data_IF_172458744369
#
_entry.id   IF_172458744369
#
_cell.length_a   1.000
_cell.length_b   1.000
_cell.length_c   1.000
_cell.angle_alpha   90.00
_cell.angle_beta   90.00
_cell.angle_gamma   90.00
#
_symmetry.space_group_name_H-M   'P 1'
#
loop_
_entity.id
_entity.type
_entity.pdbx_description
1 polymer ?
#
# COMPACT_ATOMS: atom_id res chain seq x y z
N UNK A 1 -1.00 24.72 -3.13
CA UNK A 1 -1.13 23.16 -2.57
C UNK A 1 -2.61 23.50 -2.87
N UNK A 2 -3.21 25.24 -3.15
CA UNK A 2 -5.08 25.31 -3.20
C UNK A 2 -5.44 24.43 -4.26
N UNK A 3 -5.11 24.75 -5.59
CA UNK A 3 -5.63 25.16 -6.64
C UNK A 3 -5.56 22.93 -7.57
N UNK A 4 -5.17 22.75 -6.79
CA UNK A 4 -5.58 20.85 -7.21
C UNK A 4 -7.12 20.62 -6.70
N UNK A 5 -7.97 21.19 -6.09
CA UNK A 5 -9.10 21.05 -5.73
C UNK A 5 -10.45 22.00 -6.54
N UNK A 6 -9.57 23.09 -7.58
CA UNK A 6 -10.64 24.01 -8.32
C UNK A 6 -10.38 22.77 -9.80
N UNK A 7 -9.67 21.73 -10.16
CA UNK A 7 -9.63 21.00 -10.95
C UNK A 7 -10.76 20.11 -11.24
N UNK A 8 -11.38 19.75 -12.15
CA UNK A 8 -12.36 18.55 -12.27
C UNK A 8 -11.60 17.25 -11.68
N UNK A 9 -12.40 16.57 -10.74
CA UNK A 9 -11.42 15.27 -10.14
C UNK A 9 -11.10 14.15 -11.38
N UNK A 10 -11.40 14.08 -12.74
CA UNK A 10 -11.52 13.33 -13.67
C UNK A 10 -10.19 13.78 -14.43
N UNK A 11 -10.10 15.04 -14.86
CA UNK A 11 -8.95 15.66 -15.42
C UNK A 11 -7.82 15.28 -14.62
N UNK A 12 -7.88 15.32 -13.41
CA UNK A 12 -6.46 15.39 -12.46
C UNK A 12 -6.12 13.51 -12.87
N UNK A 13 -7.22 12.66 -12.68
CA UNK A 13 -7.18 11.36 -12.25
C UNK A 13 -6.67 10.60 -13.97
N UNK A 14 -7.07 11.43 -15.16
CA UNK A 14 -6.53 11.27 -16.68
C UNK A 14 -4.67 11.66 -16.32
N UNK A 15 -4.58 12.97 -15.53
CA UNK A 15 -3.23 13.40 -15.89
C UNK A 15 -2.27 12.73 -15.23
N UNK A 16 -2.43 12.60 -13.66
CA UNK A 16 -1.96 11.04 -12.86
C UNK A 16 -1.80 9.68 -12.85
N UNK A 17 -3.05 9.42 -13.55
CA UNK A 17 -2.97 7.46 -14.26
C UNK A 17 -1.66 7.28 -14.79
N UNK A 18 -1.28 7.46 -15.96
CA UNK A 18 -0.49 6.84 -16.56
C UNK A 18 0.98 6.76 -15.71
N UNK A 19 1.53 8.24 -15.28
CA UNK A 19 2.37 7.64 -14.44
C UNK A 19 2.26 6.83 -13.08
N UNK A 20 1.39 7.45 -12.35
CA UNK A 20 0.85 5.85 -10.83
C UNK A 20 0.51 4.39 -11.82
N UNK A 21 -0.07 4.26 -12.72
CA UNK A 21 -0.04 3.18 -13.13
C UNK A 21 1.33 1.82 -13.67
N UNK A 22 2.47 2.42 -14.56
CA UNK A 22 3.75 2.54 -14.98
C UNK A 22 4.66 2.58 -13.60
N UNK A 23 4.18 3.35 -12.40
CA UNK A 23 4.81 2.77 -11.69
C UNK A 23 4.69 2.19 -10.28
N UNK A 24 3.02 1.46 -10.35
CA UNK A 24 2.87 0.36 -10.02
C UNK A 24 2.73 -0.54 -10.49
N UNK A 25 2.65 -0.29 -11.97
CA UNK A 25 3.31 -1.75 -12.20
C UNK A 25 5.01 -2.27 -12.56
N UNK A 26 5.52 -1.06 -12.32
CA UNK A 26 7.24 -1.38 -12.06
C UNK A 26 7.35 -1.94 -10.90
N UNK A 27 6.75 -1.71 -9.51
CA UNK A 27 7.16 -2.17 -8.41
C UNK A 27 6.75 -3.75 -8.30
N UNK A 28 5.07 -3.88 -8.93
CA UNK A 28 4.80 -5.43 -9.25
C UNK A 28 6.14 -6.05 -9.64
N UNK A 29 6.59 -5.66 -10.96
CA UNK A 29 7.10 -6.38 -11.19
C UNK A 29 8.81 -6.40 -10.19
N UNK A 30 9.09 -5.41 -9.62
CA UNK A 30 10.04 -5.72 -8.87
C UNK A 30 9.54 -7.06 -7.65
N UNK A 31 8.62 -6.94 -6.70
CA UNK A 31 8.02 -7.91 -6.45
C UNK A 31 8.12 -9.07 -7.02
N UNK A 32 7.84 -9.46 -8.03
CA UNK A 32 7.74 -10.42 -8.74
C UNK A 32 9.01 -10.92 -8.65
N UNK A 33 9.87 -10.41 -9.05
CA UNK A 33 11.52 -10.67 -9.39
C UNK A 33 11.88 -11.28 -7.78
N UNK A 34 12.16 -9.98 -6.90
CA UNK A 34 12.30 -10.69 -5.60
C UNK A 34 11.46 -12.17 -5.60
N UNK A 35 10.44 -12.13 -5.38
CA UNK A 35 9.63 -13.57 -5.53
C UNK A 35 10.58 -14.64 -6.14
N UNK A 36 10.92 -14.22 -7.20
CA UNK A 36 11.95 -15.43 -8.16
C UNK A 36 12.91 -15.44 -7.68
N UNK A 37 13.74 -15.23 -7.32
CA UNK A 37 15.16 -15.38 -6.13
C UNK A 37 14.72 -15.58 -5.29
N UNK A 38 14.17 -16.13 -4.56
CA UNK A 38 13.53 -16.51 -3.36
C UNK A 38 14.00 -15.40 -1.66
N UNK A 39 14.27 -14.22 -2.21
CA UNK A 39 14.92 -13.26 -1.68
C UNK A 39 14.07 -13.16 -0.13
N UNK A 40 13.07 -13.76 0.19
CA UNK A 40 11.73 -13.84 1.61
C UNK A 40 12.13 -14.95 2.19
N UNK A 41 12.53 -16.20 1.27
CA UNK A 41 12.71 -17.15 1.90
C UNK A 41 14.20 -17.53 2.69
N UNK A 42 15.23 -16.98 1.94
CA UNK A 42 16.57 -16.94 2.24
C UNK A 42 17.47 -15.46 2.52
N UNK A 43 16.71 -14.30 3.71
CA UNK A 43 17.16 -13.04 3.88
C UNK A 43 18.39 -12.75 3.96
N UNK A 44 19.14 -13.94 4.71
CA UNK A 44 20.38 -13.86 5.19
C UNK A 44 21.22 -13.73 3.91
N UNK A 45 21.34 -14.37 2.94
CA UNK A 45 21.90 -14.22 1.76
C UNK A 45 22.01 -12.98 1.17
N UNK A 46 21.36 -11.93 1.19
CA UNK A 46 20.95 -11.15 0.67
C UNK A 46 21.48 -9.80 1.52
N UNK A 47 21.80 -9.76 3.02
CA UNK A 47 22.35 -9.08 3.91
C UNK A 47 23.47 -7.67 3.50
N UNK A 48 23.81 -8.25 2.44
CA UNK A 48 24.71 -7.11 2.12
C UNK A 48 24.76 -6.03 1.13
N UNK A 49 23.82 -6.46 0.27
CA UNK A 49 22.33 -6.06 -0.37
C UNK A 49 21.02 -4.80 -0.19
N UNK A 50 20.75 -5.85 0.96
CA UNK A 50 20.08 -4.92 1.63
C UNK A 50 20.31 -3.86 2.14
N UNK A 51 22.02 -4.10 2.86
CA UNK A 51 22.89 -3.02 3.65
C UNK A 51 22.72 -1.77 2.57
N UNK A 52 23.30 -1.99 1.19
CA UNK A 52 23.30 -1.06 0.46
C UNK A 52 22.12 -0.52 0.20
N UNK A 53 20.60 -0.82 0.08
CA UNK A 53 19.46 -0.54 -0.48
C UNK A 53 19.24 0.32 0.64
N UNK A 54 19.30 -0.03 2.45
CA UNK A 54 19.19 1.32 3.18
C UNK A 54 19.78 2.05 3.16
N UNK A 55 21.50 2.31 2.91
CA UNK A 55 22.21 2.90 3.13
C UNK A 55 21.75 4.22 2.01
N UNK A 56 21.76 3.84 0.06
CA UNK A 56 21.46 4.58 -0.93
C UNK A 56 19.93 4.84 -0.66
N UNK A 57 18.87 4.32 -0.20
CA UNK A 57 17.69 4.72 -0.02
C UNK A 57 17.20 6.12 1.21
N UNK A 58 18.29 6.02 2.56
CA UNK A 58 18.24 6.92 3.34
C UNK A 58 18.91 8.11 3.11
N UNK A 59 19.85 8.11 1.87
CA UNK A 59 20.61 9.33 1.42
C UNK A 59 20.40 9.98 0.37
N UNK A 60 20.08 9.02 -0.88
CA UNK A 60 19.31 9.47 -2.47
C UNK A 60 17.99 9.83 -1.72
N UNK A 61 17.24 8.63 -1.35
CA UNK A 61 15.53 8.87 -1.17
C UNK A 61 15.43 9.75 -0.43
N UNK A 62 15.86 9.83 0.91
CA UNK A 62 15.72 11.25 1.57
C UNK A 62 16.29 12.26 1.67
N UNK A 63 17.24 12.62 0.76
CA UNK A 63 17.16 13.74 -0.40
C UNK A 63 16.79 14.10 -1.26
N UNK A 64 15.92 13.14 -1.96
CA UNK A 64 14.83 13.48 -3.32
C UNK A 64 13.94 13.97 -2.78
N UNK A 65 13.05 13.58 -1.35
CA UNK A 65 12.04 13.63 -0.92
C UNK A 65 12.07 15.24 0.05
N UNK A 66 13.05 15.57 0.63
CA UNK A 66 13.73 16.55 1.11
C UNK A 66 13.36 17.84 -0.10
N UNK A 67 14.25 17.35 -1.48
CA UNK A 67 14.47 18.58 -2.62
C UNK A 67 13.08 18.56 -2.98
N UNK A 68 11.98 17.58 -3.51
CA UNK A 68 10.67 17.69 -4.03
C UNK A 68 10.21 18.22 -3.35
N UNK A 69 10.05 18.18 -1.45
CA UNK A 69 9.02 19.32 -0.46
C UNK A 69 9.70 20.80 -0.83
N UNK A 70 11.30 20.91 -0.91
CA UNK A 70 11.62 22.44 -1.12
C UNK A 70 11.03 22.84 -2.41
N UNK A 71 10.77 22.10 -3.66
CA UNK A 71 10.62 22.56 -4.60
C UNK A 71 9.23 23.23 -4.64
N UNK A 72 8.23 22.13 -3.88
CA UNK A 72 6.97 22.18 -4.40
C UNK A 72 6.58 23.25 -2.93
N UNK A 73 6.71 23.83 -2.38
CA UNK A 73 7.05 24.76 -1.28
C UNK A 73 7.50 26.16 -1.70
N UNK A 74 8.12 25.96 -2.97
CA UNK A 74 8.59 26.90 -3.39
C UNK A 74 10.08 28.07 -2.79
N UNK A 75 10.60 27.26 -1.88
CA UNK A 75 11.67 27.58 -1.22
C UNK A 75 12.73 27.14 -1.82
N UNK A 76 12.61 26.67 -3.09
CA UNK A 76 13.91 26.20 -4.03
C UNK A 76 13.00 26.24 -5.43
N UNK A 77 13.45 27.46 -6.06
CA UNK A 77 13.23 27.70 -7.77
C UNK A 77 14.19 26.91 -8.49
N UNK A 78 14.37 25.62 -9.04
CA UNK A 78 15.18 25.42 -9.70
C UNK A 78 14.32 25.17 -11.08
N UNK A 79 15.33 26.52 -12.06
CA UNK A 79 15.63 25.76 -13.49
C UNK A 79 15.76 24.89 -14.18
N UNK A 80 15.43 23.83 -13.45
CA UNK A 80 15.56 22.26 -13.83
C UNK A 80 14.58 22.03 -14.88
N UNK A 81 14.87 21.36 -16.28
CA UNK A 81 13.52 21.22 -17.14
C UNK A 81 12.69 20.00 -16.53
N UNK A 82 11.18 20.16 -17.14
CA UNK A 82 10.26 19.53 -16.01
C UNK A 82 10.62 17.97 -15.82
N UNK A 83 11.42 17.51 -17.17
CA UNK A 83 11.62 16.21 -17.74
C UNK A 83 12.67 15.98 -16.39
N UNK A 84 13.52 16.43 -16.16
CA UNK A 84 15.06 15.77 -15.21
C UNK A 84 14.44 15.60 -14.15
N UNK A 85 13.13 16.72 -13.36
CA UNK A 85 12.22 16.82 -11.91
C UNK A 85 11.54 15.21 -11.31
N UNK A 86 11.17 14.87 -12.70
CA UNK A 86 10.53 13.56 -12.87
C UNK A 86 11.35 12.41 -12.75
N UNK A 87 12.88 12.29 -13.68
CA UNK A 87 13.49 11.45 -12.85
C UNK A 87 13.89 11.00 -12.05
N UNK A 88 14.00 12.54 -11.40
CA UNK A 88 14.82 12.65 -9.64
C UNK A 88 13.70 12.09 -8.58
N UNK A 89 12.39 12.51 -8.97
CA UNK A 89 11.20 12.12 -8.17
C UNK A 89 10.87 10.71 -8.13
N UNK A 90 11.58 9.78 -9.37
CA UNK A 90 10.83 8.67 -9.85
C UNK A 90 12.05 7.22 -8.99
N UNK A 91 13.21 8.04 -9.00
CA UNK A 91 14.14 7.72 -8.98
C UNK A 91 14.48 7.30 -7.10
N UNK A 92 14.29 8.40 -6.97
CA UNK A 92 14.25 8.78 -5.33
C UNK A 92 12.93 7.57 -4.60
N UNK A 93 11.75 7.57 -5.27
CA UNK A 93 10.51 6.49 -4.50
C UNK A 93 11.14 5.28 -4.80
N UNK A 94 12.09 5.11 -5.79
CA UNK A 94 12.30 3.80 -6.03
C UNK A 94 13.26 3.52 -4.92
N UNK A 95 14.09 4.13 -4.88
CA UNK A 95 15.47 3.82 -3.22
C UNK A 95 14.33 3.81 -2.54
N UNK A 96 13.62 4.86 -1.55
CA UNK A 96 12.92 4.86 -0.79
C UNK A 96 12.21 3.24 -0.62
N UNK A 97 11.53 2.96 -1.64
CA UNK A 97 10.93 1.64 -1.46
C UNK A 97 11.68 0.78 -1.35
N UNK A 98 12.54 0.22 -1.49
CA UNK A 98 13.89 -0.43 -1.23
C UNK A 98 14.29 -0.53 0.25
N UNK A 99 14.75 0.75 0.68
CA UNK A 99 14.38 1.25 1.80
C UNK A 99 13.89 0.29 2.73
N UNK A 100 12.38 0.58 2.50
CA UNK A 100 11.13 0.41 3.50
C UNK A 100 11.20 -1.20 3.69
N UNK A 101 11.42 -2.10 2.43
CA UNK A 101 11.32 -3.42 2.02
C UNK A 101 12.50 -4.29 2.88
N UNK A 102 13.82 -3.40 2.74
CA UNK A 102 14.77 -4.03 3.46
C UNK A 102 14.69 -3.68 4.65
N UNK A 103 14.14 -2.64 5.23
CA UNK A 103 13.93 -2.46 6.55
C UNK A 103 13.09 -3.41 7.06
N UNK A 104 11.87 -3.56 6.96
CA UNK A 104 10.63 -4.49 6.99
C UNK A 104 11.38 -5.66 7.09
N UNK A 105 12.15 -6.73 5.90
CA UNK A 105 13.00 -7.75 5.96
C UNK A 105 13.55 -7.93 7.34
N UNK A 106 14.37 -7.31 7.17
CA UNK A 106 15.15 -7.03 8.78
C UNK A 106 14.68 -7.21 10.14
N UNK A 107 13.73 -6.00 10.17
CA UNK A 107 13.09 -5.89 11.41
C UNK A 107 12.24 -7.39 11.72
N UNK A 108 11.57 -7.68 10.50
CA UNK A 108 11.09 -9.36 10.62
C UNK A 108 11.79 -10.55 10.89
N UNK A 109 13.10 -10.81 10.90
CA UNK A 109 14.20 -11.44 11.12
C UNK A 109 14.44 -11.47 12.97
N UNK A 110 13.36 -10.14 13.72
CA UNK A 110 13.84 -10.43 14.77
C UNK A 110 12.59 -10.91 15.69
N UNK A 111 12.74 -12.06 16.31
CA UNK A 111 11.85 -12.67 17.32
C UNK A 111 10.78 -11.84 18.05
N UNK A 112 11.31 -11.20 18.77
CA UNK A 112 10.13 -9.73 19.01
C UNK A 112 9.22 -9.26 18.29
N UNK A 113 9.71 -8.39 17.00
CA UNK A 113 9.04 -7.89 16.24
C UNK A 113 8.21 -8.48 15.33
N UNK A 114 8.64 -9.84 14.89
CA UNK A 114 8.29 -10.89 14.18
C UNK A 114 6.83 -11.08 14.88
N UNK A 115 7.09 -11.62 16.36
CA UNK A 115 5.65 -12.07 16.99
C UNK A 115 4.47 -10.57 17.14
N UNK A 116 5.08 -9.25 17.17
CA UNK A 116 4.36 -8.36 17.09
C UNK A 116 3.78 -8.22 15.25
N UNK A 117 4.47 -8.87 14.52
CA UNK A 117 3.88 -8.52 12.93
C UNK A 117 2.98 -9.82 12.74
N UNK A 118 2.96 -10.43 13.67
CA UNK A 118 2.12 -12.14 13.06
C UNK A 118 0.62 -11.44 13.73
N UNK A 119 0.44 -10.18 14.20
CA UNK A 119 -0.92 -10.00 14.57
C UNK A 119 -1.56 -9.10 13.61
N UNK A 120 -1.30 -8.67 12.72
CA UNK A 120 -1.57 -8.38 11.46
C UNK A 120 -1.66 -9.19 10.37
N UNK A 121 -1.15 -10.35 10.68
CA UNK A 121 -0.86 -11.06 9.21
C UNK A 121 -2.49 -11.61 9.03
N UNK A 122 -3.19 -11.55 9.85
CA UNK A 122 -4.53 -12.29 9.70
C UNK A 122 -5.07 -11.26 8.73
N UNK A 123 -5.25 -9.87 8.73
CA UNK A 123 -5.40 -8.80 8.25
C UNK A 123 -4.67 -8.86 6.75
N UNK A 124 -4.15 -9.16 6.37
CA UNK A 124 -3.22 -9.46 4.87
C UNK A 124 -4.20 -10.88 4.52
N UNK A 125 -4.24 -12.19 5.07
CA UNK A 125 -5.18 -13.23 4.42
C UNK A 125 -6.54 -12.67 4.05
N UNK A 126 -6.96 -11.26 4.82
CA UNK A 126 -8.18 -10.82 4.39
C UNK A 126 -8.51 -9.68 3.74
N UNK A 127 -7.60 -9.12 2.53
CA UNK A 127 -6.85 -7.90 2.07
C UNK A 127 -8.02 -7.65 1.52
N UNK A 128 -8.90 -8.50 0.88
CA UNK A 128 -9.74 -8.48 0.01
C UNK A 128 -11.46 -7.64 0.61
N UNK A 129 -11.43 -8.54 1.70
CA UNK A 129 -12.53 -8.33 2.89
C UNK A 129 -12.60 -7.13 3.49
N UNK A 130 -11.09 -6.98 3.77
CA UNK A 130 -11.00 -5.39 4.61
C UNK A 130 -10.85 -4.31 3.78
N UNK A 131 -10.16 -4.37 2.62
CA UNK A 131 -10.46 -3.26 1.55
C UNK A 131 -11.77 -2.91 1.49
N UNK A 132 -12.94 -4.18 1.02
CA UNK A 132 -14.98 -3.55 0.89
C UNK A 132 -15.33 -3.31 2.34
N UNK A 133 -14.81 -3.51 3.23
CA UNK A 133 -15.19 -3.03 4.77
C UNK A 133 -14.77 -1.85 5.03
N UNK A 134 -13.10 -1.02 4.86
CA UNK A 134 -12.71 0.16 4.65
C UNK A 134 -13.94 1.09 3.89
N UNK A 135 -14.18 0.68 2.66
CA UNK A 135 -14.55 1.35 1.41
C UNK A 135 -16.17 1.60 2.35
N UNK A 136 -16.51 1.16 2.66
CA UNK A 136 -18.46 0.43 3.20
C UNK A 136 -18.09 1.18 4.53
N UNK A 137 -17.12 1.43 5.27
CA UNK A 137 -16.77 1.90 6.61
C UNK A 137 -16.77 3.78 6.37
N UNK A 138 -15.80 3.89 5.09
CA UNK A 138 -16.17 5.55 4.44
C UNK A 138 -16.68 5.97 4.10
N UNK A 139 -17.60 5.15 2.95
CA UNK A 139 -18.96 6.17 2.45
C UNK A 139 -19.81 5.36 3.66
N UNK A 140 -20.12 5.13 4.79
CA UNK A 140 -20.51 5.30 5.64
C UNK A 140 -20.84 6.78 6.58
N UNK A 141 -19.48 6.56 7.30
CA UNK A 141 -18.98 7.87 7.93
C UNK A 141 -18.57 9.36 7.26
N UNK A 142 -18.35 9.18 5.78
CA UNK A 142 -18.08 10.19 5.49
C UNK A 142 -19.28 11.39 4.51
N UNK A 143 -20.13 10.08 4.18
CA UNK A 143 -21.14 10.28 2.74
C UNK A 143 -22.89 9.91 3.58
N UNK A 144 -22.98 8.92 4.50
CA UNK A 144 -24.20 8.48 4.83
C UNK A 144 -24.63 7.91 5.95
N UNK A 145 -23.82 8.63 7.01
CA UNK A 145 -23.97 7.85 8.48
C UNK A 145 -25.10 9.08 9.08
N UNK A 146 -24.94 10.45 8.21
CA UNK A 146 -26.08 11.05 9.14
C UNK A 146 -26.71 11.43 8.37
N UNK A 147 -28.16 11.74 8.82
CA UNK A 147 -29.19 12.56 8.10
C UNK A 147 -29.32 13.83 7.81
N UNK A 148 -28.01 14.07 7.72
CA UNK A 148 -27.54 15.88 7.71
C UNK A 148 -26.50 16.36 7.87
N UNK A 149 -25.60 15.39 8.25
CA UNK A 149 -23.98 16.00 8.61
C UNK A 149 -23.03 15.17 8.21
N UNK A 150 -22.67 14.64 6.56
CA UNK A 150 -21.68 14.23 5.92
C UNK A 150 -20.37 15.26 6.57
N UNK A 151 -19.77 14.72 7.53
CA UNK A 151 -18.28 15.31 7.91
C UNK A 151 -17.18 15.34 6.70
N UNK A 152 -17.20 15.70 5.42
CA UNK A 152 -16.74 15.36 4.37
C UNK A 152 -16.59 16.83 4.47
N UNK A 153 -15.20 17.37 4.36
CA UNK A 153 -14.80 19.49 4.51
C UNK A 153 -15.45 19.55 5.96
N UNK A 154 -15.43 18.92 7.29
CA UNK A 154 -16.06 19.40 7.91
C UNK A 154 -15.02 19.09 9.40
N UNK A 155 -14.24 18.00 9.35
CA UNK A 155 -13.53 18.03 10.22
C UNK A 155 -11.80 18.05 10.05
N UNK A 156 -11.21 18.23 10.86
CA UNK A 156 -9.85 18.42 10.60
C UNK A 156 -8.77 17.04 10.44
N UNK A 157 -7.59 17.29 9.49
CA UNK A 157 -6.84 16.32 8.69
C UNK A 157 -6.52 15.57 10.66
N UNK A 158 -6.32 15.58 11.46
CA UNK A 158 -5.91 15.00 13.06
C UNK A 158 -7.05 14.06 12.97
N UNK A 159 -8.55 14.70 13.54
CA UNK A 159 -9.66 14.13 13.40
C UNK A 159 -9.84 12.60 12.42
N UNK A 160 -9.39 13.30 11.22
CA UNK A 160 -9.57 12.15 10.01
C UNK A 160 -8.56 11.03 9.95
N UNK A 161 -7.54 10.94 10.57
CA UNK A 161 -6.53 10.05 11.11
C UNK A 161 -7.07 9.66 11.94
N UNK A 162 -7.45 9.88 13.61
CA UNK A 162 -8.14 8.94 14.47
C UNK A 162 -8.94 8.17 14.33
N UNK A 163 -9.57 8.44 13.11
CA UNK A 163 -11.32 7.95 12.54
C UNK A 163 -10.43 6.91 11.67
N UNK A 164 -9.66 6.76 10.95
CA UNK A 164 -8.93 6.32 10.03
C UNK A 164 -8.41 4.87 11.17
N UNK A 165 -7.50 5.56 11.89
CA UNK A 165 -7.04 4.57 13.20
C UNK A 165 -7.72 3.29 13.57
N UNK A 166 -8.85 4.32 13.94
CA UNK A 166 -10.16 3.33 14.83
C UNK A 166 -10.68 2.34 13.95
N UNK A 167 -11.22 2.50 12.76
CA UNK A 167 -11.47 1.82 11.70
C UNK A 167 -10.09 0.45 11.89
N UNK A 168 -9.18 1.00 11.51
CA UNK A 168 -8.06 -0.30 10.97
C UNK A 168 -8.09 -1.29 12.22
N UNK A 169 -8.20 -0.59 13.87
CA UNK A 169 -7.95 -1.17 14.25
C UNK A 169 -9.31 -2.23 14.94
N UNK A 170 -10.30 -1.57 14.02
CA UNK A 170 -11.36 -2.87 14.52
C UNK A 170 -11.15 -3.96 13.72
N UNK A 171 -10.82 -3.60 12.11
CA UNK A 171 -10.61 -4.39 11.23
C UNK A 171 -9.27 -5.57 11.39
N UNK A 172 -8.46 -5.13 11.83
CA UNK A 172 -7.46 -5.77 12.72
C UNK A 172 -8.16 -7.19 13.90
N UNK A 173 -8.70 -6.36 14.67
CA UNK A 173 -9.61 -7.38 15.49
C UNK A 173 -10.54 -8.23 15.20
N UNK A 174 -11.03 -7.58 13.75
CA UNK A 174 -12.55 -8.80 13.03
C UNK A 174 -10.91 -9.82 12.19
N UNK A 175 -10.12 -9.13 11.89
CA UNK A 175 -9.56 -10.44 11.20
C UNK A 175 -8.98 -11.25 11.61
N UNK A 176 -8.80 -10.96 13.22
CA UNK A 176 -8.03 -11.91 13.75
C UNK A 176 -9.05 -12.65 14.62
N UNK A 177 -10.12 -12.59 14.79
CA UNK A 177 -11.22 -13.30 15.33
C UNK A 177 -12.13 -14.27 13.98
N UNK A 178 -12.13 -13.53 13.44
CA UNK A 178 -12.58 -14.09 11.84
C UNK A 178 -11.84 -15.24 11.60
N UNK A 179 -10.58 -15.13 11.33
CA UNK A 179 -9.37 -16.67 11.20
C UNK A 179 -9.61 -17.34 12.31
N UNK A 180 -10.01 -17.50 13.42
CA UNK A 180 -10.19 -18.56 14.30
C UNK A 180 -11.32 -18.98 14.01
N UNK A 181 -12.09 -18.98 13.24
CA UNK A 181 -13.08 -19.72 13.07
C UNK A 181 -13.15 -20.32 11.80
N UNK A 182 -12.73 -19.62 10.25
CA UNK A 182 -12.31 -19.36 9.23
C UNK A 182 -11.37 -19.78 8.73
N UNK A 183 -11.14 -20.39 7.56
CA UNK A 183 -9.71 -20.09 7.23
C UNK A 183 -9.10 -19.06 6.19
N UNK A 184 -10.77 -18.75 5.92
CA UNK A 184 -10.33 -17.52 4.32
C UNK A 184 -11.24 -16.22 4.93
N UNK A 185 -11.11 -15.13 4.31
CA UNK A 185 -12.37 -14.46 4.49
C UNK A 185 -13.47 -14.34 3.90
N UNK A 186 -14.62 -13.75 3.96
CA UNK A 186 -15.63 -14.23 3.38
C UNK A 186 -15.96 -13.79 1.97
N UNK A 187 -15.20 -12.71 1.67
CA UNK A 187 -14.93 -11.91 -0.03
C UNK A 187 -14.11 -12.86 -0.56
N UNK A 188 -12.75 -13.39 -0.22
CA UNK A 188 -11.77 -14.23 -0.80
C UNK A 188 -12.47 -15.73 -1.10
N UNK A 189 -13.48 -16.10 0.00
CA UNK A 189 -14.25 -17.46 -0.06
C UNK A 189 -15.02 -16.98 -1.70
N UNK A 190 -15.37 -16.46 -1.59
CA UNK A 190 -16.55 -16.02 -2.87
C UNK A 190 -15.82 -15.80 -4.32
N UNK A 191 -14.63 -14.78 -3.77
CA UNK A 191 -14.08 -14.87 -4.93
C UNK A 191 -13.29 -16.21 -5.52
N UNK A 192 -12.86 -16.90 -4.58
CA UNK A 192 -12.31 -18.41 -4.75
C UNK A 192 -13.55 -19.12 -5.89
N UNK A 193 -14.40 -19.03 -4.94
CA UNK A 193 -16.12 -19.56 -5.58
C UNK A 193 -16.86 -19.33 -6.35
N UNK A 194 -16.14 -18.18 -7.62
CA UNK A 194 -16.50 -17.46 -8.65
C UNK A 194 -15.39 -17.47 -9.64
N UNK A 195 -14.04 -17.37 -9.23
CA UNK A 195 -13.04 -17.71 -10.34
C UNK A 195 -12.09 -18.86 -10.85
N UNK A 196 -12.72 -19.99 -9.67
CA UNK A 196 -12.37 -21.47 -9.79
C UNK A 196 -13.71 -21.73 -10.09
N UNK A 197 -14.99 -21.71 -10.33
CA UNK A 197 -16.19 -22.75 -10.93
C UNK A 197 -15.87 -22.57 -12.16
N UNK A 198 -15.14 -21.34 -12.81
CA UNK A 198 -15.47 -21.55 -14.72
C UNK A 198 -13.89 -22.61 -15.08
N UNK A 199 -13.22 -22.86 -13.83
CA UNK A 199 -11.96 -23.60 -14.09
C UNK A 199 -12.32 -24.97 -14.06
N UNK A 200 -13.52 -25.35 -13.07
CA UNK A 200 -13.68 -26.89 -12.94
C UNK A 200 -14.76 -27.33 -14.28
N UNK A 201 -15.18 -26.47 -15.02
CA UNK A 201 -15.66 -27.09 -16.32
C UNK A 201 -15.47 -27.47 -17.39
N UNK A 202 -14.06 -27.71 -17.46
CA UNK A 202 -13.09 -27.68 -18.71
C UNK A 202 -11.87 -29.16 -17.75
N UNK A 203 -11.68 -29.58 -17.11
CA UNK A 203 -11.05 -30.41 -16.12
C UNK A 203 -11.39 -31.49 -15.03
N UNK A 204 -11.85 -32.42 -15.33
CA UNK A 204 -11.73 -33.60 -15.08
C UNK A 204 -12.21 -33.72 -13.52
N UNK A 205 -12.86 -35.16 -12.87
CA UNK A 205 -12.93 -35.86 -11.72
C UNK A 205 -11.55 -35.86 -10.64
N UNK A 206 -11.86 -35.28 -9.56
CA UNK A 206 -10.87 -35.46 -8.41
C UNK A 206 -11.12 -36.87 -8.15
N UNK A 207 -10.28 -37.94 -8.04
CA UNK A 207 -10.09 -39.31 -7.47
C UNK A 207 -10.76 -38.99 -5.94
N UNK A 208 -11.35 -39.66 -5.34
CA UNK A 208 -11.02 -39.54 -3.75
C UNK A 208 -10.30 -39.86 -2.73
#
# INVERSE_FOLDING_TARGET
MYDNFTIDPFVNFIQDSPITLVSCFGKILLGFWLGQIDFFAHPQRFNRMMNWWIWLGSTIGIASSVGFWAITTGQLELELSSAWLIFIIAGGLVFQSLLYISLFVKLFQVPRLQRLFMIFAPVGKMTLTNYLMQTIFCLLIFYYWTHGTALFGKITITETYLIAIAIYVVQVLYSNLWLQYFSHGPVEWLWWKLAYRNVKGSIVSIPS
#
